data_IF_042865713560
#
_entry.id   IF_042865713560
#
_cell.length_a   1.000
_cell.length_b   1.000
_cell.length_c   1.000
_cell.angle_alpha   90.00
_cell.angle_beta   90.00
_cell.angle_gamma   90.00
#
_symmetry.space_group_name_H-M   'P 1'
#
loop_
_entity.id
_entity.type
_entity.pdbx_description
1 polymer ?
#
# COMPACT_ATOMS: atom_id res chain seq x y z
N UNK A 1 -5.74 -2.11 -17.34
CA UNK A 1 -7.01 -0.84 -16.29
C UNK A 1 -8.67 -1.30 -16.66
N UNK A 2 -9.41 -1.68 -15.60
CA UNK A 2 -10.79 -2.30 -15.76
C UNK A 2 -11.22 -0.89 -14.11
N UNK A 3 -12.22 -0.56 -14.51
CA UNK A 3 -12.65 0.63 -13.74
C UNK A 3 -14.30 0.33 -13.71
N UNK A 4 -14.87 -0.16 -12.45
CA UNK A 4 -16.29 -0.15 -12.59
C UNK A 4 -16.62 0.36 -11.62
N UNK A 5 -17.44 1.67 -11.38
CA UNK A 5 -17.68 2.57 -10.28
C UNK A 5 -17.96 3.98 -10.74
N UNK A 6 -18.21 4.57 -9.71
CA UNK A 6 -18.61 6.24 -9.57
C UNK A 6 -17.36 7.20 -8.40
N UNK A 7 -17.47 8.34 -9.58
CA UNK A 7 -16.08 9.17 -8.62
C UNK A 7 -17.21 10.36 -8.19
N UNK A 8 -17.05 10.86 -7.17
CA UNK A 8 -18.11 12.29 -6.87
C UNK A 8 -16.76 13.41 -6.50
N UNK A 9 -16.90 14.60 -7.12
CA UNK A 9 -15.85 15.56 -6.26
C UNK A 9 -16.78 16.46 -5.81
N UNK A 10 -16.39 16.88 -4.73
CA UNK A 10 -16.96 18.40 -4.10
C UNK A 10 -16.40 18.97 -3.49
N UNK A 11 -16.24 20.11 -3.60
CA UNK A 11 -15.78 21.74 -3.71
C UNK A 11 -16.91 22.46 -2.56
N UNK A 12 -16.25 22.51 -0.91
CA UNK A 12 -17.30 23.70 -0.08
C UNK A 12 -16.95 25.25 -0.65
N UNK A 13 -17.99 25.97 0.03
CA UNK A 13 -17.60 27.33 -0.20
C UNK A 13 -16.58 28.12 -0.02
N UNK A 14 -15.45 27.37 1.24
CA UNK A 14 -14.52 27.84 2.08
C UNK A 14 -13.02 27.37 1.41
N UNK A 15 -13.58 26.32 0.31
CA UNK A 15 -12.59 25.85 -0.64
C UNK A 15 -12.08 24.50 -0.25
N UNK A 16 -11.98 23.92 0.37
CA UNK A 16 -11.95 22.76 0.37
C UNK A 16 -12.75 21.64 -0.60
N UNK A 17 -12.20 20.46 -0.53
CA UNK A 17 -11.90 19.52 -1.48
C UNK A 17 -12.06 18.30 -0.89
N UNK A 18 -12.83 17.52 -1.50
CA UNK A 18 -13.24 16.22 -1.59
C UNK A 18 -13.71 15.45 -2.59
N UNK A 19 -13.34 14.13 -2.47
CA UNK A 19 -13.64 13.43 -3.64
C UNK A 19 -13.90 11.60 -2.85
N UNK A 20 -14.83 11.21 -3.33
CA UNK A 20 -15.10 10.28 -3.00
C UNK A 20 -15.84 8.98 -4.04
N UNK A 21 -14.80 7.70 -3.85
CA UNK A 21 -15.37 6.64 -5.32
C UNK A 21 -15.59 5.61 -4.45
N UNK A 22 -16.87 5.06 -5.16
CA UNK A 22 -17.65 3.65 -4.80
C UNK A 22 -17.15 2.53 -6.14
N UNK A 23 -16.66 1.48 -6.01
CA UNK A 23 -16.12 0.41 -7.18
C UNK A 23 -16.40 -0.66 -6.76
N UNK A 24 -17.60 -1.19 -7.83
CA UNK A 24 -17.65 -2.81 -7.85
C UNK A 24 -15.97 -2.79 -8.12
N UNK A 25 -15.29 -2.83 -8.76
CA UNK A 25 -14.26 -3.24 -9.51
C UNK A 25 -13.15 -2.10 -9.97
N UNK A 26 -12.19 -2.22 -9.34
CA UNK A 26 -11.05 -1.52 -9.73
C UNK A 26 -9.52 -2.20 -9.65
N UNK A 27 -9.28 -2.21 -11.17
CA UNK A 27 -7.62 -3.04 -11.24
C UNK A 27 -7.24 -2.19 -11.53
N UNK A 28 -6.13 -1.98 -11.14
CA UNK A 28 -5.00 -0.94 -11.22
C UNK A 28 -3.45 -1.79 -11.58
N UNK A 29 -3.02 -2.07 -12.34
CA UNK A 29 -1.90 -2.78 -12.97
C UNK A 29 -0.71 -1.19 -12.77
N UNK A 30 0.23 -1.53 -13.41
CA UNK A 30 1.57 -0.40 -13.36
C UNK A 30 1.11 1.05 -13.37
N UNK A 31 1.30 2.15 -13.02
CA UNK A 31 1.43 3.26 -13.67
C UNK A 31 2.63 3.10 -14.41
N UNK A 32 1.79 3.16 -16.14
CA UNK A 32 2.48 2.86 -17.07
C UNK A 32 3.22 4.68 -16.83
N UNK A 33 4.44 4.73 -16.94
CA UNK A 33 5.19 6.25 -16.64
C UNK A 33 5.58 6.41 -17.34
N UNK A 34 4.44 6.73 -17.87
CA UNK A 34 4.15 7.96 -19.44
C UNK A 34 5.13 9.49 -19.42
N UNK A 35 5.88 9.49 -18.19
CA UNK A 35 7.54 10.54 -17.84
C UNK A 35 6.57 11.92 -17.26
N UNK A 36 5.52 11.54 -17.32
CA UNK A 36 4.38 13.02 -16.65
C UNK A 36 4.58 12.53 -15.04
N UNK A 37 6.05 12.81 -14.60
CA UNK A 37 6.04 13.10 -12.95
C UNK A 37 5.26 14.71 -13.11
N UNK A 38 3.80 14.44 -12.43
CA UNK A 38 3.45 15.77 -11.55
C UNK A 38 4.13 16.06 -10.65
N UNK A 39 4.60 16.95 -9.52
CA UNK A 39 5.10 17.58 -8.49
C UNK A 39 3.86 17.33 -8.00
N UNK A 40 2.85 16.67 -7.48
CA UNK A 40 1.75 16.78 -6.66
C UNK A 40 2.18 17.44 -5.36
N UNK A 41 2.09 18.42 -4.64
CA UNK A 41 2.16 19.16 -3.13
C UNK A 41 0.92 18.15 -2.43
N UNK A 42 1.37 17.32 -1.44
CA UNK A 42 0.21 16.47 -0.78
C UNK A 42 -0.36 16.80 -0.34
N UNK A 43 -0.61 18.33 0.17
CA UNK A 43 -1.17 19.36 1.33
C UNK A 43 -2.26 19.96 0.45
N UNK A 44 -1.98 19.78 -1.30
CA UNK A 44 -3.63 19.84 -2.15
C UNK A 44 -4.31 18.97 -2.61
N UNK A 45 -3.69 17.77 -2.14
CA UNK A 45 -4.69 16.56 -2.56
C UNK A 45 -6.02 16.79 -1.50
N UNK A 46 -7.06 16.39 -2.30
CA UNK A 46 -8.36 16.71 -1.39
C UNK A 46 -8.59 16.06 -0.32
N UNK A 47 -9.45 15.56 0.17
CA UNK A 47 -10.13 14.58 1.37
C UNK A 47 -10.62 13.59 0.39
N UNK A 48 -10.52 12.32 0.83
CA UNK A 48 -10.33 10.84 0.32
C UNK A 48 -10.56 10.28 0.92
N UNK A 49 -12.17 9.33 0.04
CA UNK A 49 -13.42 8.50 0.42
C UNK A 49 -13.06 7.41 -0.36
N UNK A 50 -12.23 5.89 -0.90
CA UNK A 50 -12.77 5.51 -1.37
C UNK A 50 -13.06 3.89 -0.70
N UNK A 51 -13.83 3.46 -1.84
CA UNK A 51 -14.16 1.80 -1.44
C UNK A 51 -14.57 0.97 -2.57
N UNK A 52 -14.15 -0.26 -2.32
CA UNK A 52 -13.92 -1.05 -3.89
C UNK A 52 -14.33 -2.53 -3.25
N UNK A 53 -15.45 -3.11 -4.13
CA UNK A 53 -15.48 -4.26 -3.65
C UNK A 53 -14.98 -5.52 -4.03
N UNK A 54 -14.05 -5.38 -5.14
CA UNK A 54 -12.90 -5.86 -5.98
C UNK A 54 -11.53 -4.80 -6.37
N UNK A 55 -10.43 -4.73 -5.13
CA UNK A 55 -9.59 -4.36 -5.30
C UNK A 55 -8.63 -4.84 -5.80
N UNK A 56 -7.75 -4.33 -7.22
CA UNK A 56 -6.32 -5.29 -7.30
C UNK A 56 -5.12 -4.20 -7.91
N UNK A 57 -4.09 -4.60 -6.98
CA UNK A 57 -2.92 -3.71 -7.32
C UNK A 57 -1.94 -4.59 -7.86
N UNK A 58 -0.96 -3.92 -9.01
CA UNK A 58 0.01 -4.66 -8.87
C UNK A 58 0.04 -6.07 -9.13
N UNK A 59 -1.78 -6.46 -9.77
CA UNK A 59 -1.43 -8.06 -9.73
C UNK A 59 -2.06 -8.99 -8.15
N UNK A 60 -1.74 -8.01 -7.16
CA UNK A 60 -2.10 -8.70 -5.80
C UNK A 60 -3.77 -7.96 -5.36
N UNK A 61 -4.42 -9.20 -5.14
CA UNK A 61 -5.61 -8.98 -4.97
C UNK A 61 -5.73 -8.70 -3.70
N UNK A 62 -6.59 -7.38 -3.30
CA UNK A 62 -6.57 -6.95 -1.84
C UNK A 62 -8.36 -7.29 -1.40
N UNK A 63 -9.01 -7.52 -3.03
CA UNK A 63 -10.52 -7.47 -2.26
C UNK A 63 -11.39 -6.12 -1.70
N UNK A 64 -12.09 -6.74 -0.72
CA UNK A 64 -12.62 -5.42 -0.28
C UNK A 64 -11.69 -4.54 0.23
N UNK A 65 -11.77 -3.14 -0.17
CA UNK A 65 -11.01 -2.18 0.26
C UNK A 65 -11.39 -1.02 0.27
N UNK A 66 -10.94 -0.42 1.12
CA UNK A 66 -11.81 0.93 2.01
C UNK A 66 -10.29 2.06 2.29
N UNK A 67 -10.25 2.82 1.83
CA UNK A 67 -9.25 4.13 1.56
C UNK A 67 -9.79 5.21 2.34
N UNK A 68 -9.67 5.42 3.45
CA UNK A 68 -9.63 7.13 4.07
C UNK A 68 -8.28 8.34 4.19
N UNK A 69 -8.18 9.37 3.87
CA UNK A 69 -7.42 10.09 4.31
C UNK A 69 -7.52 11.66 3.88
N UNK A 70 -7.04 12.51 4.44
CA UNK A 70 -7.33 14.02 4.35
C UNK A 70 -5.94 14.91 4.80
N UNK A 71 -6.00 15.75 3.61
CA UNK A 71 -4.85 16.97 3.76
C UNK A 71 -4.86 17.26 5.21
N UNK A 72 -2.87 17.75 5.34
CA UNK A 72 -2.92 18.24 6.28
C UNK A 72 -1.26 19.59 6.19
N UNK A 73 -1.45 20.37 6.99
CA UNK A 73 -0.47 21.68 7.02
C UNK A 73 0.56 21.40 6.07
N UNK A 74 1.35 20.20 5.84
CA UNK A 74 2.65 19.93 5.35
C UNK A 74 2.99 18.72 4.57
N UNK A 75 1.86 18.31 3.99
CA UNK A 75 1.45 16.89 3.47
C UNK A 75 -0.19 16.39 3.48
N UNK A 76 -0.18 14.99 3.26
CA UNK A 76 -1.62 14.45 3.58
C UNK A 76 -1.30 13.15 4.59
N UNK A 77 -2.23 12.91 5.24
CA UNK A 77 -2.50 12.23 6.23
C UNK A 77 -3.30 11.40 5.55
N UNK A 78 -2.75 9.78 5.61
CA UNK A 78 -3.91 8.56 5.11
C UNK A 78 -3.97 8.22 6.94
N UNK A 79 -5.64 8.01 6.53
CA UNK A 79 -6.15 7.63 8.48
C UNK A 79 -6.35 6.43 8.18
N UNK A 80 -6.97 5.52 7.40
CA UNK A 80 -6.88 4.18 6.90
C UNK A 80 -6.55 3.58 5.96
N UNK A 81 -6.01 2.51 4.98
CA UNK A 81 -6.17 1.45 3.94
C UNK A 81 -6.81 0.38 4.85
N UNK A 82 -7.64 -0.19 4.24
CA UNK A 82 -8.09 -1.58 4.81
C UNK A 82 -8.47 -2.29 3.63
N UNK A 83 -7.85 -3.20 3.81
CA UNK A 83 -8.32 -4.16 2.50
C UNK A 83 -8.36 -6.00 2.96
N UNK A 84 -9.28 -6.64 2.42
CA UNK A 84 -9.59 -8.33 2.85
C UNK A 84 -9.82 -8.78 1.58
N UNK A 85 -9.15 -10.05 1.21
CA UNK A 85 -9.67 -10.71 0.26
C UNK A 85 -9.43 -11.96 1.03
N UNK A 86 -9.59 -13.57 0.12
CA UNK A 86 -9.58 -14.73 1.17
C UNK A 86 -8.66 -15.28 1.45
N UNK A 87 -7.09 -14.70 0.89
CA UNK A 87 -6.10 -15.07 1.06
C UNK A 87 -5.09 -13.86 2.49
N UNK A 88 -5.75 -12.65 2.26
CA UNK A 88 -4.64 -11.52 2.37
C UNK A 88 -5.76 -10.76 3.29
N UNK A 89 -5.39 -9.97 4.48
CA UNK A 89 -5.94 -8.75 5.38
C UNK A 89 -4.89 -7.92 5.20
N UNK A 90 -4.71 -6.61 4.49
CA UNK A 90 -3.83 -5.20 4.74
C UNK A 90 -4.25 -4.28 5.23
N UNK A 91 -3.54 -3.95 6.24
CA UNK A 91 -4.14 -2.21 6.62
C UNK A 91 -2.90 -1.29 6.62
N UNK A 92 -3.22 -0.54 6.65
CA UNK A 92 -1.84 0.63 6.52
C UNK A 92 -2.64 2.01 6.88
N UNK A 93 -1.50 3.07 7.48
CA UNK A 93 -1.98 4.65 7.97
C UNK A 93 -0.79 4.91 7.86
N UNK A 94 -0.58 6.47 7.88
CA UNK A 94 0.66 7.16 7.94
C UNK A 94 0.59 8.42 7.37
N UNK A 95 2.32 9.23 7.18
CA UNK A 95 2.06 10.27 6.22
C UNK A 95 2.54 10.52 5.31
N UNK A 96 2.15 11.54 4.44
CA UNK A 96 3.30 11.98 3.24
C UNK A 96 3.25 13.21 3.54
N UNK A 97 4.35 13.62 3.76
CA UNK A 97 4.97 15.23 3.63
C UNK A 97 6.06 15.74 2.91
N UNK A 98 5.56 16.71 2.94
CA UNK A 98 6.67 17.76 2.12
C UNK A 98 7.36 18.98 2.82
N UNK A 99 8.72 18.90 3.21
CA UNK A 99 9.13 20.46 3.56
C UNK A 99 10.64 20.75 2.92
N UNK A 100 11.61 21.42 3.52
CA UNK A 100 12.26 22.00 3.25
C UNK A 100 13.40 20.67 2.41
N UNK A 101 13.68 19.87 3.92
CA UNK A 101 14.13 18.60 3.19
C UNK A 101 14.17 18.21 2.16
N UNK A 102 12.69 18.31 1.81
CA UNK A 102 12.10 16.99 0.48
C UNK A 102 11.10 16.58 1.05
N UNK A 103 10.43 15.42 0.50
CA UNK A 103 9.39 14.50 0.63
C UNK A 103 9.52 13.40 1.71
N UNK A 104 8.90 13.19 2.23
CA UNK A 104 9.09 11.85 3.45
C UNK A 104 7.71 11.40 3.19
N UNK A 105 7.98 9.71 3.13
CA UNK A 105 6.18 9.07 3.93
C UNK A 105 6.78 7.94 4.71
N UNK A 106 6.07 8.40 5.71
CA UNK A 106 5.91 7.64 7.06
C UNK A 106 4.56 6.29 7.17
N UNK A 107 5.20 5.24 7.36
CA UNK A 107 3.65 4.40 7.17
C UNK A 107 3.92 3.21 8.20
N UNK A 108 3.09 2.91 9.21
CA UNK A 108 2.40 1.33 9.71
C UNK A 108 1.58 0.54 9.27
N UNK A 109 2.28 -0.52 8.72
CA UNK A 109 1.84 -1.76 7.73
C UNK A 109 1.73 -2.75 8.46
N UNK A 110 0.60 -2.99 8.36
CA UNK A 110 -0.09 -4.80 9.07
C UNK A 110 -1.01 -5.19 7.77
N UNK A 111 0.12 -6.82 7.60
CA UNK A 111 -0.44 -7.72 6.83
C UNK A 111 -0.42 -9.05 7.31
N UNK A 112 -1.56 -10.00 7.23
CA UNK A 112 -1.70 -11.43 8.00
C UNK A 112 -2.28 -11.83 6.34
N UNK A 113 -1.76 -13.35 6.17
CA UNK A 113 -1.98 -14.19 4.85
C UNK A 113 -1.87 -15.42 5.51
N UNK A 114 -2.29 -16.34 4.67
CA UNK A 114 -2.65 -17.70 5.03
C UNK A 114 -1.71 -18.36 3.75
N UNK A 115 -1.14 -17.51 3.33
CA UNK A 115 -0.29 -18.11 2.44
C UNK A 115 0.85 -17.39 1.74
N UNK A 116 2.38 -16.99 3.33
CA UNK A 116 3.26 -15.93 2.81
C UNK A 116 3.58 -16.02 1.35
N UNK A 117 4.38 -17.34 0.77
CA UNK A 117 4.69 -17.86 -0.42
C UNK A 117 4.03 -16.51 -1.26
N UNK A 118 2.91 -16.41 -1.61
CA UNK A 118 2.43 -15.51 -2.64
C UNK A 118 2.59 -14.23 -2.49
N UNK A 119 2.55 -13.73 -0.98
CA UNK A 119 2.79 -11.94 -0.77
C UNK A 119 4.55 -11.74 -1.41
N UNK A 120 5.52 -13.01 -1.17
CA UNK A 120 6.37 -12.48 -1.01
C UNK A 120 6.61 -12.80 -2.63
N UNK A 121 6.27 -13.66 -3.48
CA UNK A 121 6.39 -13.80 -4.95
C UNK A 121 5.83 -12.38 -5.78
N UNK A 122 4.50 -11.74 -4.62
CA UNK A 122 4.07 -10.16 -5.30
C UNK A 122 4.94 -9.28 -4.92
N UNK A 123 5.72 -9.51 -4.06
CA UNK A 123 6.87 -8.56 -3.74
C UNK A 123 8.02 -9.28 -4.45
N UNK A 124 8.39 -9.57 -5.29
CA UNK A 124 9.30 -9.90 -5.69
C UNK A 124 10.94 -10.39 -5.22
N UNK A 125 10.21 -11.26 -3.87
CA UNK A 125 11.06 -12.08 -2.90
C UNK A 125 11.12 -13.10 -3.20
N UNK A 126 11.89 -14.31 -3.12
CA UNK A 126 12.31 -15.72 -3.16
C UNK A 126 11.32 -16.36 -2.44
N UNK A 127 10.31 -17.18 -2.84
CA UNK A 127 9.62 -18.14 -1.79
C UNK A 127 10.31 -19.46 -1.47
N UNK A 128 11.01 -18.98 -0.52
CA UNK A 128 12.09 -20.05 0.11
C UNK A 128 10.71 -20.41 0.90
N UNK A 129 9.71 -20.09 1.37
CA UNK A 129 8.95 -20.68 2.48
C UNK A 129 7.55 -20.96 2.05
N UNK A 130 6.58 -22.25 1.97
CA UNK A 130 5.59 -22.36 1.71
C UNK A 130 4.50 -22.54 3.15
N UNK A 131 3.21 -22.21 2.69
CA UNK A 131 2.40 -22.25 3.65
C UNK A 131 2.82 -21.38 5.03
N UNK A 132 1.98 -21.93 5.97
CA UNK A 132 1.56 -21.12 7.26
C UNK A 132 1.02 -19.83 7.43
N UNK A 133 0.44 -19.81 7.94
CA UNK A 133 -0.22 -18.33 8.61
C UNK A 133 0.81 -17.30 9.03
N UNK A 134 1.18 -16.41 8.24
CA UNK A 134 2.13 -15.01 8.27
C UNK A 134 1.58 -13.94 8.93
N UNK A 135 1.32 -13.24 9.86
CA UNK A 135 1.40 -11.73 10.29
C UNK A 135 3.07 -11.09 9.79
N UNK A 136 2.97 -9.81 9.40
CA UNK A 136 4.08 -8.82 8.97
C UNK A 136 3.26 -7.33 9.61
N UNK A 137 4.31 -6.96 10.62
CA UNK A 137 4.36 -5.53 11.09
C UNK A 137 5.26 -4.66 10.66
N UNK A 138 4.65 -3.57 10.05
CA UNK A 138 5.93 -2.97 9.66
C UNK A 138 5.78 -1.26 9.59
N UNK A 139 7.25 -0.89 10.43
CA UNK A 139 6.91 0.77 10.92
C UNK A 139 8.17 1.03 10.11
N UNK A 140 7.80 1.53 8.49
CA UNK A 140 8.76 1.87 7.84
C UNK A 140 8.55 3.29 7.27
N UNK A 141 9.48 4.34 6.74
CA UNK A 141 9.94 5.01 6.19
C UNK A 141 10.76 5.64 4.55
N UNK A 142 10.47 6.10 3.58
CA UNK A 142 11.45 6.42 2.88
C UNK A 142 11.18 7.89 2.29
N UNK A 143 12.28 8.55 1.07
CA UNK A 143 12.41 9.63 0.88
C UNK A 143 11.65 9.49 -0.04
N UNK A 144 10.90 11.00 -0.47
CA UNK A 144 9.88 11.03 -1.46
C UNK A 144 8.12 10.16 -1.49
N UNK A 145 7.35 10.38 -2.36
CA UNK A 145 5.85 10.21 -1.97
C UNK A 145 5.61 8.43 -1.74
N UNK A 146 4.42 8.05 -1.36
CA UNK A 146 3.69 6.68 -1.28
C UNK A 146 4.31 5.79 -2.74
N UNK A 147 3.94 6.36 -3.93
CA UNK A 147 4.57 5.69 -4.86
C UNK A 147 5.74 5.25 -5.34
N UNK A 148 7.05 6.35 -4.42
CA UNK A 148 8.57 5.74 -4.52
C UNK A 148 9.07 4.81 -3.87
N UNK A 149 7.83 3.85 -3.32
CA UNK A 149 8.15 2.19 -2.18
C UNK A 149 9.34 1.73 -2.87
N UNK A 150 10.40 1.63 -2.54
CA UNK A 150 11.34 0.65 -3.31
C UNK A 150 11.69 -0.41 -1.66
N UNK A 151 11.97 -1.89 -1.35
CA UNK A 151 12.05 -2.54 -0.52
C UNK A 151 13.82 -2.56 0.20
N UNK A 152 14.25 -1.64 -0.94
CA UNK A 152 15.73 -1.69 -0.85
C UNK A 152 16.16 -0.09 -0.09
N UNK A 153 15.30 0.93 0.12
CA UNK A 153 15.27 2.14 0.20
C UNK A 153 14.46 1.92 1.52
N UNK A 154 14.10 1.09 1.66
CA UNK A 154 13.10 1.19 2.86
C UNK A 154 14.41 1.41 4.47
N UNK A 155 13.82 2.21 5.37
CA UNK A 155 14.13 2.56 6.73
C UNK A 155 13.10 2.14 7.43
N UNK A 156 13.38 1.40 8.95
CA UNK A 156 12.34 1.34 9.47
C UNK A 156 12.65 0.05 10.62
N UNK A 157 11.10 -0.92 10.93
CA UNK A 157 11.58 -2.08 11.73
C UNK A 157 10.40 -2.63 11.03
N UNK A 158 10.76 -4.09 11.21
CA UNK A 158 9.64 -5.11 10.57
C UNK A 158 9.60 -6.63 11.48
N UNK A 159 8.53 -6.61 11.78
CA UNK A 159 8.39 -7.85 12.99
C UNK A 159 7.58 -8.72 11.98
N UNK A 160 8.20 -10.33 11.67
CA UNK A 160 7.15 -10.79 10.76
C UNK A 160 6.92 -12.40 11.66
N UNK A 161 5.62 -12.70 12.08
CA UNK A 161 5.56 -13.84 12.66
C UNK A 161 5.02 -14.87 11.59
N UNK A 162 5.40 -16.35 11.63
CA UNK A 162 4.62 -17.35 10.71
C UNK A 162 4.53 -18.75 12.14
N UNK A 163 3.44 -18.59 11.92
CA UNK A 163 2.92 -20.39 12.49
C UNK A 163 2.68 -20.91 11.44
N UNK A 164 2.64 -22.49 12.23
CA UNK A 164 2.89 -23.83 10.76
C UNK A 164 3.75 -23.75 9.52
N UNK A 165 4.66 -22.92 9.40
CA UNK A 165 5.28 -22.19 8.17
C UNK A 165 6.34 -23.55 7.81
N UNK A 166 6.19 -24.39 6.32
CA UNK A 166 7.30 -25.12 6.19
C UNK A 166 8.36 -24.55 4.99
N UNK A 167 9.75 -24.68 5.70
CA UNK A 167 10.46 -24.49 4.91
C UNK A 167 11.07 -25.21 4.13
N UNK A 168 11.09 -24.81 2.48
CA UNK A 168 11.48 -25.44 1.43
C UNK A 168 12.58 -25.95 1.04
N UNK A 169 13.83 -26.42 2.06
CA UNK A 169 15.03 -26.79 1.58
C UNK A 169 15.68 -25.13 2.14
N UNK A 170 16.58 -25.02 3.21
CA UNK A 170 17.61 -24.91 2.86
C UNK A 170 19.05 -25.12 2.58
N UNK A 171 19.52 -25.24 1.33
CA UNK A 171 20.43 -26.20 0.71
C UNK A 171 21.70 -25.75 1.82
N UNK A 172 21.99 -26.86 2.55
CA UNK A 172 23.00 -26.45 3.35
C UNK A 172 24.50 -26.45 2.41
N UNK A 173 24.91 -25.22 2.29
CA UNK A 173 26.40 -24.88 1.83
C UNK A 173 26.73 -25.23 0.10
N UNK A 174 27.10 -23.82 0.11
CA UNK A 174 28.44 -23.67 -0.82
C UNK A 174 29.16 -22.88 -0.30
N UNK A 175 30.02 -22.66 0.89
CA UNK A 175 30.79 -22.82 2.00
C UNK A 175 32.33 -23.72 1.78
N UNK A 176 33.15 -22.72 0.71
CA UNK A 176 34.23 -23.50 0.98
C UNK A 176 34.73 -22.18 0.16
#
# INVERSE_FOLDING_TARGET
>A
QDIDGAIRYYKNEQGAHSVSGEFDRLLLQDPVSDGITMETDPSELPEMHFYSKEFRYLGIDLGETRIEGYPVKNGFHLESIEAKSPSLTFSARGDWTRDVEGERSDFNIHITSESLGSVLEAMDLSSAMQGGQTSVHFDAWWQGPPAAFELKSLNGEMDISIVHGNILSAEPGAGR
#
